data_IF_188794812748
#
_entry.id   IF_188794812748
#
_cell.length_a   1.000
_cell.length_b   1.000
_cell.length_c   1.000
_cell.angle_alpha   90.00
_cell.angle_beta   90.00
_cell.angle_gamma   90.00
#
_symmetry.space_group_name_H-M   'P 1'
#
loop_
_entity.id
_entity.type
_entity.pdbx_description
1 polymer ?
#
# COMPACT_ATOMS: atom_id res chain seq x y z
N UNK A 1 -5.17 14.92 11.04
CA UNK A 1 -3.67 13.85 10.91
C UNK A 1 -3.38 14.17 9.07
N UNK A 2 -2.18 13.84 8.57
CA UNK A 2 -1.75 14.27 7.82
C UNK A 2 -0.91 12.86 7.02
N UNK A 3 -0.99 12.68 5.76
CA UNK A 3 -0.80 11.41 4.50
C UNK A 3 0.05 11.93 3.34
N UNK A 4 1.18 11.24 3.13
CA UNK A 4 1.99 11.39 2.16
C UNK A 4 1.56 9.76 1.55
N UNK A 5 1.12 10.33 0.49
CA UNK A 5 0.69 9.23 -0.73
C UNK A 5 2.00 9.62 -2.24
N UNK A 6 1.93 8.83 -2.34
CA UNK A 6 3.35 8.63 -3.18
C UNK A 6 3.18 7.41 -4.21
N UNK A 7 2.81 7.60 -5.60
CA UNK A 7 2.56 6.42 -6.26
C UNK A 7 3.11 6.88 -7.80
N UNK A 8 3.41 6.06 -8.62
CA UNK A 8 3.55 5.54 -9.96
C UNK A 8 2.61 5.80 -10.72
N UNK A 9 2.71 6.88 -11.64
CA UNK A 9 1.01 7.31 -13.10
C UNK A 9 2.33 7.45 -14.01
N UNK A 10 3.48 6.62 -14.24
CA UNK A 10 3.86 6.57 -15.58
C UNK A 10 2.82 5.57 -16.25
N UNK A 11 2.26 6.30 -17.99
CA UNK A 11 1.52 5.15 -18.66
C UNK A 11 2.57 4.61 -19.43
N UNK A 12 3.78 4.18 -19.41
CA UNK A 12 4.55 3.99 -20.22
C UNK A 12 5.09 2.39 -19.32
N UNK A 13 4.65 2.90 -17.80
CA UNK A 13 5.04 1.78 -17.41
C UNK A 13 4.13 0.35 -17.06
N UNK A 14 4.12 -0.90 -17.77
CA UNK A 14 2.93 -1.39 -17.45
C UNK A 14 1.96 -1.72 -16.13
N UNK A 15 2.64 -1.55 -15.20
CA UNK A 15 1.79 -1.62 -13.73
C UNK A 15 1.25 -0.07 -13.58
N UNK A 16 1.89 1.20 -14.00
CA UNK A 16 1.42 2.38 -13.75
C UNK A 16 -0.10 2.95 -13.38
N UNK A 17 -0.90 2.18 -14.66
CA UNK A 17 -2.04 1.96 -14.50
C UNK A 17 -3.05 1.85 -13.33
N UNK A 18 -2.16 0.64 -12.44
CA UNK A 18 -2.85 0.06 -11.53
C UNK A 18 -2.37 0.88 -10.03
N UNK A 19 -1.17 1.13 -10.25
CA UNK A 19 -0.81 2.21 -9.28
C UNK A 19 -1.42 3.62 -9.06
N UNK A 20 -1.51 4.08 -10.16
CA UNK A 20 -2.24 5.42 -10.11
C UNK A 20 -3.78 5.39 -9.72
N UNK A 21 -4.70 4.19 -10.59
CA UNK A 21 -5.69 3.97 -9.55
C UNK A 21 -5.60 4.19 -8.18
N UNK A 22 -4.80 2.86 -7.56
CA UNK A 22 -4.73 3.04 -5.86
C UNK A 22 -4.83 4.57 -5.24
N UNK A 23 -3.52 5.29 -5.90
CA UNK A 23 -2.93 6.73 -5.94
C UNK A 23 -3.82 7.60 -5.69
N UNK A 24 -4.71 7.50 -6.84
CA UNK A 24 -6.19 8.16 -7.19
C UNK A 24 -7.43 7.95 -5.95
N UNK A 25 -7.56 7.08 -5.91
CA UNK A 25 -8.86 6.11 -4.81
C UNK A 25 -8.20 6.87 -3.52
N UNK A 26 -6.61 6.68 -2.97
CA UNK A 26 -6.17 7.02 -2.13
C UNK A 26 -6.58 9.04 -1.72
N UNK A 27 -6.15 9.69 -3.07
CA UNK A 27 -6.61 10.88 -2.72
C UNK A 27 -8.54 11.11 -2.85
N UNK A 28 -9.05 11.04 -3.72
CA UNK A 28 -10.37 11.15 -3.51
C UNK A 28 -10.53 10.30 -1.66
N UNK A 29 -10.01 9.53 -1.17
CA UNK A 29 -10.56 9.12 -0.01
C UNK A 29 -9.80 9.95 1.34
N UNK A 30 -9.07 10.56 1.20
CA UNK A 30 -8.29 11.60 1.84
C UNK A 30 -9.43 12.96 1.80
N UNK A 31 -9.79 13.35 0.22
CA UNK A 31 -10.77 14.24 0.69
C UNK A 31 -12.28 14.06 1.13
N UNK A 32 -12.83 12.66 1.27
CA UNK A 32 -14.06 12.26 1.68
C UNK A 32 -13.98 12.38 3.50
N UNK A 33 -12.79 11.91 3.85
CA UNK A 33 -12.53 11.81 4.96
C UNK A 33 -12.39 13.31 6.41
N UNK A 34 -11.97 14.05 5.20
CA UNK A 34 -11.14 15.19 5.51
C UNK A 34 -9.70 15.51 5.94
N UNK A 35 -8.91 14.84 5.63
CA UNK A 35 -7.42 14.50 5.91
C UNK A 35 -6.85 15.46 4.58
N UNK A 36 -5.60 15.88 5.50
CA UNK A 36 -4.59 16.32 4.43
C UNK A 36 -3.69 15.84 4.16
N UNK A 37 -3.50 15.89 2.90
CA UNK A 37 -2.30 14.69 1.88
C UNK A 37 -1.49 16.17 1.40
N UNK A 38 -0.18 15.44 1.26
CA UNK A 38 0.68 15.28 0.06
C UNK A 38 0.87 14.58 -0.85
N UNK A 39 0.88 15.06 -1.91
CA UNK A 39 1.46 13.42 -3.01
C UNK A 39 2.41 14.11 -3.80
N UNK A 40 3.08 12.99 -4.27
CA UNK A 40 4.39 12.81 -4.79
C UNK A 40 4.09 11.43 -6.17
N UNK A 41 4.09 12.29 -7.20
CA UNK A 41 4.36 11.25 -8.30
C UNK A 41 5.64 11.79 -9.91
N UNK A 42 5.95 10.95 -9.96
CA UNK A 42 6.95 11.11 -10.86
C UNK A 42 7.10 12.69 -11.76
N UNK A 43 7.77 13.24 -11.90
CA UNK A 43 9.29 13.05 -11.49
C UNK A 43 9.45 13.78 -10.28
N UNK A 44 8.77 13.76 -9.01
CA UNK A 44 8.67 13.83 -7.83
C UNK A 44 8.87 13.14 -6.74
N UNK A 45 8.53 11.69 -7.33
CA UNK A 45 8.69 10.63 -6.74
C UNK A 45 9.87 10.31 -6.22
N UNK A 46 10.73 10.94 -5.59
CA UNK A 46 12.13 10.49 -5.08
C UNK A 46 12.29 10.69 -3.98
N UNK A 47 13.14 9.77 -2.87
CA UNK A 47 14.12 9.44 -1.71
C UNK A 47 13.93 10.82 -1.12
N UNK A 48 14.49 11.71 -1.67
CA UNK A 48 14.24 12.99 -1.38
C UNK A 48 13.40 13.80 -0.83
N UNK A 49 12.62 13.73 -1.70
CA UNK A 49 11.46 14.41 -1.51
C UNK A 49 10.39 13.73 -0.48
N UNK A 50 10.57 12.49 -0.38
CA UNK A 50 9.47 11.41 0.23
C UNK A 50 10.34 11.84 1.76
N UNK A 51 11.78 11.67 2.14
CA UNK A 51 11.59 11.91 3.29
C UNK A 51 11.55 13.20 3.93
N UNK A 52 11.96 14.43 3.26
CA UNK A 52 11.72 15.87 3.30
C UNK A 52 10.15 16.46 3.97
N UNK A 53 9.22 14.97 3.44
CA UNK A 53 7.76 15.33 3.54
C UNK A 53 7.39 14.47 4.36
N UNK A 54 7.81 13.32 4.82
CA UNK A 54 7.45 12.27 6.11
C UNK A 54 7.80 12.94 7.29
N UNK A 55 8.56 13.69 7.55
CA UNK A 55 9.00 14.62 8.82
C UNK A 55 7.39 14.94 8.99
N UNK A 56 6.60 15.17 8.16
CA UNK A 56 5.07 16.22 8.56
C UNK A 56 4.06 15.20 8.54
N UNK A 57 4.11 13.87 7.89
CA UNK A 57 2.97 12.74 8.01
C UNK A 57 2.85 11.61 8.90
N UNK A 58 2.03 11.68 9.52
CA UNK A 58 1.96 10.06 10.55
C UNK A 58 1.73 8.70 9.41
N UNK A 59 1.20 8.84 8.20
CA UNK A 59 0.59 7.99 7.48
C UNK A 59 1.11 8.30 6.06
N UNK A 60 2.07 7.18 5.37
CA UNK A 60 2.64 7.02 4.73
C UNK A 60 1.98 6.14 3.41
N UNK A 61 1.22 6.40 2.41
CA UNK A 61 0.98 5.07 1.68
C UNK A 61 1.92 5.38 0.14
N UNK A 62 2.09 4.16 -0.21
CA UNK A 62 3.14 3.94 -1.71
C UNK A 62 2.09 2.97 -2.43
N UNK A 63 2.24 3.42 -3.84
CA UNK A 63 1.86 2.22 -4.56
C UNK A 63 2.79 2.45 -5.78
N UNK A 64 3.93 1.53 -6.07
CA UNK A 64 4.62 1.58 -6.62
C UNK A 64 5.47 -0.10 -6.67
N UNK A 65 6.29 -0.38 -8.18
CA UNK A 65 7.49 -1.30 -7.89
C UNK A 65 8.26 -1.59 -6.47
N UNK A 66 8.25 -2.88 -6.62
CA UNK A 66 9.37 -2.92 -5.31
C UNK A 66 10.06 -4.41 -5.36
N UNK A 67 10.85 -4.84 -4.68
CA UNK A 67 11.49 -6.06 -3.98
C UNK A 67 11.21 -6.79 -2.89
N UNK A 68 12.31 -7.31 -2.63
CA UNK A 68 12.79 -7.17 -0.93
C UNK A 68 13.23 -6.50 -0.04
N UNK A 69 13.96 -5.80 -0.69
CA UNK A 69 14.74 -4.87 0.20
C UNK A 69 14.27 -3.48 -0.11
N UNK A 70 13.93 -3.11 -0.79
CA UNK A 70 13.24 -1.60 -1.43
C UNK A 70 11.81 -1.33 -2.24
N UNK A 71 11.43 -0.29 -2.18
CA UNK A 71 10.35 0.36 -3.36
C UNK A 71 10.92 0.89 -4.33
N UNK A 72 10.90 0.90 -5.72
CA UNK A 72 11.15 2.01 -6.38
C UNK A 72 10.44 3.57 -6.52
N UNK A 73 11.27 4.37 -6.99
CA UNK A 73 10.90 5.76 -7.10
C UNK A 73 11.61 6.31 -8.78
N UNK A 74 11.45 7.22 -9.19
CA UNK A 74 11.80 7.82 -10.51
C UNK A 74 13.06 7.71 -10.96
N UNK A 75 14.28 7.89 -9.81
CA UNK A 75 15.89 8.04 -10.05
C UNK A 75 16.17 6.95 -8.58
N UNK A 76 15.75 5.88 -8.94
CA UNK A 76 16.19 4.73 -7.87
C UNK A 76 15.49 4.15 -6.75
N UNK A 77 15.90 3.78 -5.46
CA UNK A 77 14.87 3.05 -4.42
C UNK A 77 14.11 4.71 -3.75
N UNK A 78 12.74 4.80 -3.56
CA UNK A 78 12.24 5.68 -2.55
C UNK A 78 11.91 5.33 -1.48
N UNK A 79 12.41 4.41 -0.78
CA UNK A 79 12.32 3.36 0.59
C UNK A 79 13.16 2.49 0.41
N UNK A 80 14.67 2.13 1.04
CA UNK A 80 15.12 0.85 1.15
C UNK A 80 15.70 0.53 2.17
N UNK A 81 16.04 -0.86 2.60
CA UNK A 81 16.51 -1.38 3.92
C UNK A 81 18.15 -0.37 3.84
N UNK A 82 19.36 -0.01 3.32
CA UNK A 82 20.11 0.95 3.05
C UNK A 82 20.31 2.73 3.17
N UNK A 83 18.74 2.46 3.24
CA UNK A 83 18.22 4.65 3.45
C UNK A 83 18.45 4.61 4.78
N UNK A 84 18.31 6.05 5.51
CA UNK A 84 17.87 6.24 6.68
C UNK A 84 16.37 6.15 6.96
N UNK A 85 16.31 5.18 7.55
CA UNK A 85 14.68 5.04 7.79
C UNK A 85 14.27 5.13 8.96
N UNK A 86 15.28 6.27 10.15
CA UNK A 86 14.08 6.73 11.28
C UNK A 86 13.50 7.51 11.04
N UNK A 87 12.91 8.36 10.06
CA UNK A 87 11.67 9.08 9.86
C UNK A 87 10.51 8.46 10.09
N UNK A 88 10.60 7.04 9.68
CA UNK A 88 9.43 6.47 9.91
C UNK A 88 9.27 5.52 11.27
N UNK A 89 9.83 6.50 12.43
CA UNK A 89 9.56 5.80 13.70
C UNK A 89 7.90 6.24 14.09
N UNK A 90 7.42 6.03 14.87
CA UNK A 90 5.97 6.27 15.04
C UNK A 90 4.62 6.08 14.00
N UNK A 91 5.49 5.51 12.78
CA UNK A 91 4.41 5.79 11.58
C UNK A 91 3.55 4.75 11.01
N UNK A 92 2.70 5.16 10.28
CA UNK A 92 2.48 3.56 9.72
C UNK A 92 3.04 3.91 7.72
N UNK A 93 3.24 2.55 7.21
CA UNK A 93 3.51 2.73 6.04
C UNK A 93 2.56 1.12 5.05
N UNK A 94 2.10 2.00 4.02
CA UNK A 94 0.91 1.29 3.55
C UNK A 94 1.57 0.83 2.24
N UNK A 95 1.80 0.00 1.35
CA UNK A 95 2.36 -0.30 0.62
C UNK A 95 2.23 -1.57 -0.83
N UNK A 96 1.40 -0.91 -1.37
CA UNK A 96 1.11 -1.68 -2.56
C UNK A 96 2.18 -1.93 -3.65
N UNK A 97 3.13 -2.83 -3.35
CA UNK A 97 4.39 -2.90 -3.88
C UNK A 97 4.54 -4.36 -3.38
N UNK A 98 5.33 -5.20 -4.87
CA UNK A 98 5.99 -6.43 -4.44
C UNK A 98 7.03 -6.66 -3.29
N UNK A 99 6.94 -8.25 -2.45
CA UNK A 99 7.67 -8.70 -1.52
C UNK A 99 8.33 -7.93 -0.60
N UNK A 100 8.46 -6.35 -1.02
CA UNK A 100 8.61 -5.56 0.22
C UNK A 100 8.24 -5.68 2.13
N UNK A 101 7.09 -6.54 2.25
CA UNK A 101 7.48 -7.41 3.72
C UNK A 101 8.02 -8.16 3.72
N UNK A 102 9.42 -8.49 2.99
CA UNK A 102 10.45 -9.58 3.54
C UNK A 102 11.38 -9.12 4.44
N UNK A 103 12.54 -8.25 3.90
CA UNK A 103 13.80 -7.44 4.33
C UNK A 103 13.25 -6.17 4.88
N UNK A 104 12.80 -5.36 3.87
CA UNK A 104 12.09 -4.37 4.27
C UNK A 104 11.48 -3.47 5.54
N UNK A 105 9.99 -4.45 5.10
CA UNK A 105 9.41 -4.28 6.90
C UNK A 105 10.13 -4.49 8.19
N UNK A 106 11.02 -5.53 7.79
CA UNK A 106 11.85 -5.81 9.50
C UNK A 106 12.75 -4.42 9.34
N UNK A 107 13.53 -4.12 8.17
CA UNK A 107 14.31 -2.79 8.77
C UNK A 107 13.63 -1.74 9.29
N UNK A 108 12.23 -1.52 8.85
CA UNK A 108 11.68 -0.69 9.36
C UNK A 108 10.78 -0.49 10.81
N UNK A 109 10.56 -1.93 11.14
CA UNK A 109 10.20 -2.03 12.16
C UNK A 109 11.58 -1.78 13.29
N UNK A 110 12.34 -2.34 12.65
CA UNK A 110 13.46 -1.79 13.50
C UNK A 110 13.95 -0.31 14.37
N UNK A 111 13.83 0.64 13.32
CA UNK A 111 13.81 1.74 14.14
C UNK A 111 12.38 2.52 14.43
N UNK A 112 11.21 1.47 14.57
CA UNK A 112 10.08 1.97 15.40
C UNK A 112 9.13 2.34 14.89
N UNK A 113 8.49 1.84 13.32
CA UNK A 113 7.44 2.05 13.02
C UNK A 113 6.89 1.05 12.98
N UNK A 114 5.13 1.86 13.23
CA UNK A 114 4.19 1.31 14.53
C UNK A 114 3.72 -0.01 13.54
N UNK A 115 3.16 0.48 12.02
CA UNK A 115 2.73 -0.56 11.63
C UNK A 115 2.27 -0.69 10.02
N UNK A 116 3.03 -1.45 9.62
CA UNK A 116 3.79 -2.10 8.21
C UNK A 116 2.02 -2.86 7.93
N UNK A 117 1.88 -2.95 6.14
CA UNK A 117 0.88 -2.78 5.16
C UNK A 117 1.67 -3.46 3.85
N UNK A 118 1.73 -4.65 3.58
CA UNK A 118 2.68 -4.94 2.11
C UNK A 118 2.50 -6.80 2.12
N UNK A 119 3.41 -7.06 1.02
CA UNK A 119 2.89 -8.30 0.14
C UNK A 119 4.97 -8.80 0.85
N UNK A 120 4.58 -10.32 1.00
CA UNK A 120 5.88 -10.98 0.90
C UNK A 120 5.89 -11.89 -0.25
N UNK A 121 5.18 -11.90 -1.37
CA UNK A 121 5.32 -12.21 -2.64
C UNK A 121 5.32 -11.18 -3.44
N UNK A 122 5.12 -11.64 -4.99
CA UNK A 122 4.91 -10.37 -6.10
C UNK A 122 3.44 -10.53 -5.69
N UNK A 123 3.38 -9.34 -6.00
CA UNK A 123 1.57 -9.09 -6.47
C UNK A 123 1.51 -9.13 -7.79
N UNK A 124 0.09 -9.98 -8.18
CA UNK A 124 -0.54 -9.79 -9.68
C UNK A 124 -1.34 -8.68 -9.68
N UNK A 125 -0.92 -8.28 -10.63
CA UNK A 125 -1.75 -6.92 -11.14
C UNK A 125 -2.51 -7.10 -12.88
N UNK A 126 -3.76 -6.95 -12.87
CA UNK A 126 -4.02 -7.52 -14.67
C UNK A 126 -5.09 -6.18 -14.59
N UNK A 127 -4.61 -5.66 -15.72
CA UNK A 127 -5.34 -4.39 -16.16
C UNK A 127 -7.22 -4.90 -16.71
N UNK A 128 -7.64 -3.76 -16.64
CA UNK A 128 -9.27 -3.98 -16.94
C UNK A 128 -10.01 -4.06 -15.85
N UNK A 129 -9.10 -5.23 -14.57
CA UNK A 129 -9.87 -5.82 -13.72
C UNK A 129 -9.79 -5.13 -12.13
N UNK A 130 -10.89 -4.26 -11.75
CA UNK A 130 -10.84 -3.60 -10.24
C UNK A 130 -11.11 -4.44 -9.33
N UNK A 131 -11.11 -5.58 -9.13
CA UNK A 131 -10.94 -5.78 -7.96
C UNK A 131 -9.66 -5.90 -7.60
N UNK A 132 -8.37 -5.94 -8.05
CA UNK A 132 -7.52 -6.41 -7.78
C UNK A 132 -6.94 -4.77 -6.62
N UNK A 133 -7.27 -4.09 -7.54
CA UNK A 133 -6.43 -2.27 -6.65
C UNK A 133 -7.81 -2.56 -5.71
N UNK A 134 -8.92 -2.20 -5.65
CA UNK A 134 -9.87 -2.51 -4.76
C UNK A 134 -9.65 -3.45 -3.60
N UNK A 135 -9.48 -4.70 -3.67
CA UNK A 135 -8.75 -5.36 -2.54
C UNK A 135 -7.48 -4.97 -2.04
N UNK A 136 -7.05 -4.28 -2.73
CA UNK A 136 -5.05 -3.99 -2.50
C UNK A 136 -5.92 -2.61 -1.14
N UNK A 137 -6.20 -1.81 -1.44
CA UNK A 137 -7.35 -0.59 -1.14
C UNK A 137 -8.22 -0.65 0.34
N UNK A 138 -9.00 -2.14 0.47
CA UNK A 138 -9.61 -2.32 1.66
C UNK A 138 -9.20 -1.93 3.00
N UNK A 139 -7.98 -2.41 3.26
CA UNK A 139 -7.11 -2.13 4.30
C UNK A 139 -7.34 -0.58 4.54
N UNK A 140 -6.75 0.03 3.96
CA UNK A 140 -6.66 1.37 4.30
C UNK A 140 -8.13 2.06 4.50
N UNK A 141 -9.06 1.97 3.60
CA UNK A 141 -10.08 2.58 3.62
C UNK A 141 -10.84 2.13 5.23
N UNK A 142 -10.79 0.96 5.25
CA UNK A 142 -11.23 0.27 6.68
C UNK A 142 -10.45 1.06 7.94
N UNK A 143 -9.26 1.45 7.81
CA UNK A 143 -8.69 2.09 8.82
C UNK A 143 -9.02 3.32 9.14
N UNK A 144 -9.34 4.13 7.98
CA UNK A 144 -9.72 5.80 7.99
C UNK A 144 -11.39 5.47 8.29
N UNK A 145 -11.83 4.42 7.92
CA UNK A 145 -13.91 4.71 8.83
C UNK A 145 -13.22 4.23 10.06
N UNK A 146 -12.24 4.27 10.93
CA UNK A 146 -11.75 4.47 12.34
C UNK A 146 -11.36 2.75 12.61
N UNK A 147 -11.49 2.18 12.16
CA UNK A 147 -11.29 0.58 12.71
C UNK A 147 -9.94 0.31 12.99
N UNK A 148 -9.80 -0.80 13.76
CA UNK A 148 -8.40 -0.95 14.68
C UNK A 148 -7.54 -1.76 13.31
N UNK A 149 -6.49 -1.78 13.45
CA UNK A 149 -5.64 -2.60 12.58
C UNK A 149 -6.25 -4.26 12.15
N UNK A 150 -6.51 -4.85 13.49
CA UNK A 150 -7.12 -6.13 13.51
C UNK A 150 -8.17 -6.26 12.13
N UNK A 151 -9.02 -5.12 12.96
CA UNK A 151 -10.51 -5.25 12.03
C UNK A 151 -10.45 -4.46 10.50
N UNK A 152 -9.42 -4.05 10.13
CA UNK A 152 -9.66 -3.41 8.90
C UNK A 152 -8.33 -4.91 8.46
N UNK A 153 -7.33 -5.56 8.49
CA UNK A 153 -6.96 -6.66 8.07
C UNK A 153 -8.05 -8.07 7.46
N UNK A 154 -8.92 -7.97 8.52
CA UNK A 154 -10.19 -9.07 8.53
C UNK A 154 -11.39 -8.31 7.51
N UNK A 155 -11.34 -6.93 7.48
CA UNK A 155 -12.32 -6.55 6.21
C UNK A 155 -11.33 -6.37 4.63
N UNK A 156 -10.25 -6.20 4.78
CA UNK A 156 -9.34 -6.33 3.33
C UNK A 156 -9.31 -7.97 3.03
N UNK A 157 -9.14 -8.67 3.84
CA UNK A 157 -8.96 -10.44 3.40
C UNK A 157 -10.72 -10.57 2.90
N UNK A 158 -11.80 -10.51 3.57
CA UNK A 158 -13.15 -10.03 3.58
C UNK A 158 -13.42 -9.86 1.64
N UNK A 159 -12.82 -8.80 1.50
CA UNK A 159 -13.02 -7.93 0.35
C UNK A 159 -11.75 -8.52 -0.91
N UNK A 160 -10.72 -9.47 -0.38
CA UNK A 160 -10.37 -9.86 -1.14
C UNK A 160 -11.03 -11.64 -1.72
N UNK A 161 -11.51 -12.00 -0.51
CA UNK A 161 -12.73 -13.38 -0.52
C UNK A 161 -13.98 -13.03 -1.65
N UNK A 162 -14.49 -11.69 -1.34
CA UNK A 162 -15.46 -11.00 -2.36
C UNK A 162 -14.68 -11.09 -3.68
N UNK A 163 -14.39 -10.33 -3.91
CA UNK A 163 -13.56 -10.58 -5.59
C UNK A 163 -12.60 -11.42 -6.00
N UNK A 164 -12.59 -12.72 -5.34
CA UNK A 164 -12.17 -13.68 -5.80
C UNK A 164 -13.06 -14.16 -6.48
N UNK A 165 -14.28 -14.62 -5.49
CA UNK A 165 -15.80 -15.45 -5.88
C UNK A 165 -16.23 -14.73 -7.13
N UNK A 166 -16.24 -13.54 -7.22
CA UNK A 166 -16.79 -12.31 -8.11
C UNK A 166 -15.85 -12.95 -9.61
N UNK A 167 -14.82 -12.47 -9.38
CA UNK A 167 -13.71 -13.40 -10.63
C UNK A 167 -13.79 -14.46 -11.46
N UNK A 168 -14.41 -15.74 -10.39
CA UNK A 168 -14.90 -17.11 -10.68
C UNK A 168 -16.21 -16.86 -11.12
N UNK A 169 -17.38 -16.21 -10.79
CA UNK A 169 -18.53 -15.69 -11.15
C UNK A 169 -18.71 -15.52 -12.41
N UNK A 170 -17.64 -13.98 -12.82
CA UNK A 170 -17.88 -13.46 -14.06
C UNK A 170 -17.01 -14.19 -15.24
N UNK A 171 -15.98 -14.98 -14.51
CA UNK A 171 -15.08 -15.34 -16.34
C UNK A 171 -14.61 -17.34 -15.30
N UNK A 172 -15.68 -17.83 -15.42
CA UNK A 172 -15.53 -19.06 -15.33
C UNK A 172 -14.31 -19.89 -16.05
N UNK A 173 -14.62 -19.46 -16.87
CA UNK A 173 -13.25 -20.45 -17.92
C UNK A 173 -11.44 -19.54 -18.02
N UNK A 174 -11.76 -18.82 -17.05
CA UNK A 174 -10.50 -17.90 -16.38
C UNK A 174 -10.15 -17.96 -15.02
N UNK A 175 -10.26 -19.46 -14.58
CA UNK A 175 -9.51 -19.81 -13.43
C UNK A 175 -8.15 -18.74 -12.69
N UNK A 176 -7.41 -18.43 -13.60
CA UNK A 176 -5.98 -17.77 -13.46
C UNK A 176 -6.25 -16.36 -12.73
N UNK A 177 -7.22 -15.69 -13.41
CA UNK A 177 -7.79 -14.50 -12.64
C UNK A 177 -8.10 -14.56 -11.33
N UNK A 178 -8.83 -15.64 -10.80
CA UNK A 178 -9.24 -15.39 -9.23
C UNK A 178 -8.27 -15.75 -8.60
N UNK A 179 -7.63 -17.31 -9.18
CA UNK A 179 -5.84 -17.75 -8.86
C UNK A 179 -5.29 -16.45 -8.48
N UNK A 180 -4.69 -15.74 -9.56
CA UNK A 180 -3.47 -14.67 -9.21
C UNK A 180 -4.21 -13.23 -7.99
N UNK A 181 -5.25 -13.29 -7.86
CA UNK A 181 -6.06 -12.70 -6.74
C UNK A 181 -6.23 -12.98 -5.54
N UNK A 182 -6.19 -14.63 -5.25
CA UNK A 182 -5.65 -15.49 -4.30
C UNK A 182 -4.33 -15.81 -3.79
N UNK A 183 -3.36 -15.42 -4.55
CA UNK A 183 -2.05 -15.21 -4.23
C UNK A 183 -1.56 -13.87 -3.82
N UNK A 184 -2.35 -12.83 -4.14
CA UNK A 184 -2.18 -11.67 -3.49
C UNK A 184 -2.73 -11.77 -1.92
N UNK A 185 -3.97 -11.95 -1.37
CA UNK A 185 -4.16 -12.55 -0.32
C UNK A 185 -3.78 -13.19 0.78
N UNK A 186 -3.49 -14.47 0.17
CA UNK A 186 -1.88 -15.17 0.53
C UNK A 186 -0.61 -14.33 1.03
N UNK A 187 -0.05 -13.70 0.29
CA UNK A 187 1.30 -12.77 -0.55
C UNK A 187 0.83 -11.36 0.98
N UNK A 188 -0.28 -11.05 1.27
CA UNK A 188 -0.39 -9.83 2.42
C UNK A 188 0.22 -10.44 3.81
N UNK A 189 0.57 -9.30 3.93
CA UNK A 189 1.13 -9.44 5.49
C UNK A 189 1.27 -7.71 6.31
N UNK A 190 0.62 -7.65 7.19
CA UNK A 190 -0.06 -6.69 8.53
C UNK A 190 0.66 -6.89 9.51
N UNK A 191 1.78 -6.10 9.85
CA UNK A 191 2.09 -5.48 11.09
C UNK A 191 1.75 -4.82 12.10
N UNK A 192 1.90 -4.64 13.27
CA UNK A 192 1.38 -3.54 14.14
C UNK A 192 0.26 -4.11 14.81
N UNK A 193 0.38 -3.25 16.50
CA UNK A 193 -0.70 -4.01 17.31
C UNK A 193 -2.31 -3.59 17.45
N UNK A 194 -3.04 -4.86 17.38
CA UNK A 194 -4.24 -5.18 16.71
C UNK A 194 -5.36 -4.15 17.13
N UNK A 195 -5.19 -3.67 18.41
CA UNK A 195 -6.21 -2.41 18.60
C UNK A 195 -5.94 -1.58 18.11
N UNK A 196 -4.84 -1.15 17.97
CA UNK A 196 -4.16 0.41 17.08
C UNK A 196 -5.20 0.58 15.90
N UNK A 197 -5.79 2.23 15.82
CA UNK A 197 -6.28 3.42 15.01
C UNK A 197 -5.40 3.81 14.65
N UNK A 198 -5.87 4.53 13.55
CA UNK A 198 -5.32 5.69 13.07
C UNK A 198 -5.13 6.78 13.69
N UNK A 199 -5.96 7.34 14.37
CA UNK A 199 -5.94 8.21 15.30
C UNK A 199 -4.96 8.27 16.68
N UNK A 200 -4.59 6.95 16.89
CA UNK A 200 -3.50 6.58 17.63
C UNK A 200 -2.01 7.13 17.38
N UNK A 201 -1.89 7.22 16.12
CA UNK A 201 -0.69 7.33 15.37
C UNK A 201 -0.15 8.94 15.35
N UNK A 202 -1.18 9.75 15.79
CA UNK A 202 -1.27 11.48 16.26
C UNK A 202 -0.19 11.90 17.44
#
# INVERSE_FOLDING_TARGET
MKFLIAYNNDTSDEAGGHFAFCGEEMEMAMEEHGYASIVLTPPSLTNALLLQNLTECHVCFIANHGDARSIAGNNGDIVSVDTNNALFSGKLLYAVSCTCAKELKNSLVSVGLRSFWGYDNKLNIWYGYPQYARSCMAGMKSLMDGKTIKEAKEEMRAQYNHDISELEEQYPNDTYLAAALLDNREALVVYGEDDVKLSDLM
#
